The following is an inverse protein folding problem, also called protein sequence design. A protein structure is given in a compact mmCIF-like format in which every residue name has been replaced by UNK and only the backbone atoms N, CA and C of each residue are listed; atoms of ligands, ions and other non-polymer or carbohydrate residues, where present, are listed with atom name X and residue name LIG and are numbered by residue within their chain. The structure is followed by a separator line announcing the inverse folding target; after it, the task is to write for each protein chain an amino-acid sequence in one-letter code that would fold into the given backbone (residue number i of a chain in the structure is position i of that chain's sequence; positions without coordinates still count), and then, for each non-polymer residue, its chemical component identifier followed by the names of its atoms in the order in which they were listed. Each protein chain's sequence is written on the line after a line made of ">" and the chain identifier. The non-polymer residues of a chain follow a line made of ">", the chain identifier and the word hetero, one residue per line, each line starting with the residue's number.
data_IF_593025989865
#
_entry.id   IF_593025989865
#
_cell.length_a   1.000
_cell.length_b   1.000
_cell.length_c   1.000
_cell.angle_alpha   90.00
_cell.angle_beta   90.00
_cell.angle_gamma   90.00
#
_symmetry.space_group_name_H-M   'P 1'
#
loop_
_entity.id
_entity.type
_entity.pdbx_description
1 polymer ?
#
# COMPACT_ATOMS: atom_id res chain seq x y z
N UNK A 1 -11.68 6.72 2.02
CA UNK A 1 -10.87 5.36 2.77
C UNK A 1 -9.46 5.79 3.00
N UNK A 2 -8.76 4.90 3.84
CA UNK A 2 -7.34 5.27 3.67
C UNK A 2 -6.49 3.81 3.44
N UNK A 3 -5.18 4.29 2.88
CA UNK A 3 -4.45 3.63 2.41
C UNK A 3 -4.07 2.26 3.07
N UNK A 4 -3.73 2.58 4.23
CA UNK A 4 -4.27 1.42 4.94
C UNK A 4 -5.40 0.32 5.27
N UNK A 5 -6.53 0.61 5.03
CA UNK A 5 -7.77 0.11 5.07
C UNK A 5 -7.65 -0.64 3.23
N UNK A 6 -7.50 0.20 2.28
CA UNK A 6 -7.36 -0.62 1.42
C UNK A 6 -6.43 -1.97 1.30
N UNK A 7 -5.15 -1.41 2.02
CA UNK A 7 -4.03 -2.61 2.32
C UNK A 7 -4.30 -3.98 3.01
N UNK A 8 -5.27 -3.85 3.79
CA UNK A 8 -5.77 -4.68 4.70
C UNK A 8 -6.90 -5.76 4.00
N UNK A 9 -7.75 -5.18 3.03
CA UNK A 9 -8.28 -5.59 2.53
C UNK A 9 -7.52 -7.01 1.11
N UNK A 10 -6.57 -6.32 1.08
CA UNK A 10 -5.42 -6.77 -0.05
C UNK A 10 -5.28 -7.95 0.52
N UNK A 11 -4.74 -8.16 1.36
CA UNK A 11 -4.22 -8.81 2.51
C UNK A 11 -5.01 -9.69 3.01
N UNK A 12 -6.32 -9.86 3.51
CA UNK A 12 -7.33 -10.78 3.92
C UNK A 12 -7.92 -11.47 2.80
N UNK A 13 -7.46 -11.07 2.00
CA UNK A 13 -8.43 -11.94 0.62
C UNK A 13 -7.62 -12.48 -0.07
N UNK A 14 -7.84 -13.64 -1.36
CA UNK A 14 -7.25 -14.67 -1.97
C UNK A 14 -7.99 -14.32 -3.23
N UNK A 15 -7.22 -14.74 -4.46
CA UNK A 15 -7.84 -15.00 -5.97
C UNK A 15 -8.29 -13.76 -6.57
N UNK A 16 -9.64 -14.29 -6.87
CA UNK A 16 -10.18 -13.78 -7.50
C UNK A 16 -10.94 -11.86 -6.53
N UNK A 17 -11.10 -11.92 -5.36
CA UNK A 17 -11.12 -11.57 -4.50
C UNK A 17 -9.47 -10.55 -4.22
N UNK A 18 -9.42 -10.97 -3.99
CA UNK A 18 -7.65 -9.84 -4.04
C UNK A 18 -7.39 -9.56 -5.31
N UNK A 19 -7.33 -9.80 -6.76
CA UNK A 19 -7.48 -8.93 -7.58
C UNK A 19 -8.24 -8.12 -7.89
N UNK A 20 -9.60 -7.74 -6.87
CA UNK A 20 -10.62 -6.71 -7.04
C UNK A 20 -10.00 -5.32 -6.13
N UNK A 21 -9.51 -6.50 -4.52
CA UNK A 21 -9.02 -5.36 -3.89
C UNK A 21 -7.70 -4.65 -4.24
N UNK A 22 -6.87 -5.19 -4.77
CA UNK A 22 -5.13 -4.88 -5.63
C UNK A 22 -5.88 -4.11 -6.39
N UNK A 23 -6.95 -3.91 -7.24
CA UNK A 23 -7.63 -2.60 -8.45
C UNK A 23 -8.15 -1.74 -7.71
N UNK A 24 -8.64 -1.79 -6.52
CA UNK A 24 -9.36 -0.70 -5.65
C UNK A 24 -7.96 0.08 -5.39
N UNK A 25 -6.78 -0.47 -4.36
CA UNK A 25 -5.57 -0.54 -4.09
C UNK A 25 -5.12 1.08 -4.99
N UNK A 26 -4.92 0.56 -6.38
CA UNK A 26 -4.50 1.13 -7.72
C UNK A 26 -5.30 2.17 -7.72
N UNK A 27 -6.65 2.31 -7.64
CA UNK A 27 -7.51 3.59 -8.07
C UNK A 27 -7.24 4.68 -6.96
N UNK A 28 -7.37 4.38 -5.59
CA UNK A 28 -6.66 4.92 -3.96
C UNK A 28 -5.63 6.03 -4.70
N UNK A 29 -4.32 4.98 -5.16
CA UNK A 29 -3.17 5.14 -4.86
C UNK A 29 -3.20 6.43 -6.30
N UNK A 30 -3.58 5.82 -7.24
CA UNK A 30 -4.17 7.46 -8.94
C UNK A 30 -4.90 8.77 -8.46
N UNK A 31 -5.79 8.07 -7.38
CA UNK A 31 -6.61 9.56 -6.87
C UNK A 31 -5.80 10.51 -5.80
N UNK A 32 -5.00 10.49 -5.12
CA UNK A 32 -4.43 10.86 -4.05
C UNK A 32 -2.93 11.65 -4.43
N UNK A 33 -2.68 12.36 -3.80
CA UNK A 33 -1.05 12.97 -4.11
C UNK A 33 -0.02 11.92 -3.51
N UNK A 34 0.96 12.10 -4.45
CA UNK A 34 2.20 11.17 -3.35
C UNK A 34 2.76 11.68 -1.95
N UNK A 35 2.68 13.09 -2.02
CA UNK A 35 3.06 13.32 -0.57
C UNK A 35 1.67 13.04 0.72
N UNK A 36 0.39 12.86 -0.01
CA UNK A 36 -0.47 12.31 1.26
C UNK A 36 -0.18 10.68 1.26
N UNK A 37 0.33 9.91 0.03
CA UNK A 37 0.57 8.47 -0.13
C UNK A 37 1.59 8.04 0.86
N UNK A 38 3.15 9.37 0.36
CA UNK A 38 3.92 8.94 1.74
C UNK A 38 3.86 8.85 2.99
N UNK A 39 3.18 10.06 3.57
CA UNK A 39 2.58 10.29 4.53
C UNK A 39 1.88 9.11 5.23
N UNK A 40 0.78 8.39 4.74
CA UNK A 40 -0.10 7.50 4.97
C UNK A 40 0.89 5.92 5.24
N UNK A 41 1.81 5.86 3.83
CA UNK A 41 2.80 4.59 4.12
C UNK A 41 3.79 4.75 5.74
N UNK A 42 4.39 6.47 5.72
CA UNK A 42 5.09 6.11 7.14
C UNK A 42 4.18 5.57 8.47
N UNK A 43 2.33 5.93 8.36
CA UNK A 43 2.48 5.14 9.47
C UNK A 43 1.60 4.19 9.59
N UNK A 44 2.17 3.26 8.44
CA UNK A 44 2.10 1.75 8.43
C UNK A 44 2.77 0.77 9.13
N UNK A 45 2.73 -0.24 10.21
CA UNK A 45 3.58 -0.45 11.08
C UNK A 45 3.79 -1.95 10.61
N UNK A 46 2.91 -2.75 9.61
CA UNK A 46 2.68 -3.85 9.78
C UNK A 46 3.24 -4.31 8.16
N UNK A 47 4.29 -5.12 8.36
CA UNK A 47 4.99 -5.12 7.28
C UNK A 47 4.44 -6.06 6.10
N UNK A 48 3.19 -6.88 5.82
CA UNK A 48 2.21 -7.60 5.31
C UNK A 48 1.84 -6.24 4.27
N UNK A 49 1.29 -5.55 5.07
CA UNK A 49 0.65 -4.28 4.50
C UNK A 49 1.53 -3.38 3.64
N UNK A 50 2.46 -3.59 4.23
CA UNK A 50 3.87 -2.76 2.92
C UNK A 50 3.96 -3.41 1.78
N UNK A 51 4.08 -4.61 1.66
CA UNK A 51 4.13 -5.01 1.05
C UNK A 51 2.58 -5.62 0.06
N UNK A 52 1.66 -5.30 0.68
CA UNK A 52 0.32 -5.27 -0.44
C UNK A 52 0.67 -3.62 -1.12
N UNK A 53 1.20 -2.68 -0.81
CA UNK A 53 1.25 -1.34 -1.83
C UNK A 53 2.78 -1.75 -2.82
N UNK A 54 3.56 -2.73 -2.29
CA UNK A 54 4.21 -3.11 -3.34
C UNK A 54 3.99 -3.49 -4.57
N UNK A 55 2.81 -4.90 -4.53
CA UNK A 55 1.98 -5.53 -5.14
C UNK A 55 1.11 -4.52 -6.29
N UNK A 56 0.90 -3.46 -5.67
CA UNK A 56 0.15 -2.27 -6.35
C UNK A 56 0.74 -1.97 -7.31
N UNK A 57 1.87 -1.45 -7.29
CA UNK A 57 2.73 -0.80 -8.81
C UNK A 57 2.43 0.48 -8.27
N UNK A 58 3.43 0.61 -7.91
CA UNK A 58 4.26 2.32 -6.99
C UNK A 58 4.82 3.02 -8.18
N UNK A 59 4.71 4.58 -7.60
CA UNK A 59 5.60 5.31 -8.65
C UNK A 59 7.14 5.07 -7.99
N UNK A 60 8.39 5.53 -8.07
CA UNK A 60 9.66 5.13 -7.50
C UNK A 60 9.71 5.69 -5.80
N UNK A 61 9.80 7.36 -6.03
CA UNK A 61 9.09 7.94 -4.29
C UNK A 61 8.10 6.99 -3.47
N UNK A 62 7.33 6.23 -4.28
CA UNK A 62 6.51 5.76 -2.94
C UNK A 62 7.06 4.23 -2.78
N UNK A 63 8.04 3.76 -3.80
CA UNK A 63 8.64 2.22 -2.92
C UNK A 63 9.60 2.45 -2.36
N UNK A 64 10.49 4.06 -2.40
CA UNK A 64 11.76 4.22 -1.64
C UNK A 64 11.13 4.50 0.03
N UNK A 65 9.91 4.78 -0.20
CA UNK A 65 9.06 5.40 1.66
C UNK A 65 8.35 3.91 2.00
N UNK A 66 7.95 3.05 0.83
CA UNK A 66 7.91 1.88 1.37
C UNK A 66 8.99 0.89 2.18
N UNK A 67 9.70 0.86 1.23
CA UNK A 67 11.45 0.63 1.64
C UNK A 67 11.93 1.15 2.93
N UNK A 68 12.23 2.17 2.91
CA UNK A 68 12.55 3.19 4.01
C UNK A 68 11.60 2.14 5.43
N UNK A 69 10.66 2.46 5.72
CA UNK A 69 9.45 2.03 6.61
C UNK A 69 9.37 0.23 6.62
N UNK A 70 9.30 -0.10 6.11
CA UNK A 70 10.29 -2.23 5.98
C UNK A 70 11.38 -2.08 6.93
N UNK A 71 12.28 -1.55 6.34
CA UNK A 71 13.72 -1.51 7.15
C UNK A 71 13.67 -0.97 8.83
N UNK A 72 12.84 0.06 9.50
CA UNK A 72 12.18 0.18 10.51
C UNK A 72 11.51 -1.04 11.04
N UNK A 73 10.40 -1.98 10.72
CA UNK A 73 10.22 -2.58 11.11
C UNK A 73 10.57 -4.53 11.37
N UNK A 74 11.58 -4.44 10.23
CA UNK A 74 12.52 -5.35 10.13
C UNK A 74 13.55 -5.19 11.63
#
# INVERSE_FOLDING_TARGET
>A
MSLRRTAIRVVETYGLLHKANLTALRLYIKEHTEDELVKEVKDIREAPLLRALWEAGLSQRLQDAVMEQLGKIS
#
